data_IF_271186218304
#
_entry.id   IF_271186218304
#
_cell.length_a   1.000
_cell.length_b   1.000
_cell.length_c   1.000
_cell.angle_alpha   90.00
_cell.angle_beta   90.00
_cell.angle_gamma   90.00
#
_symmetry.space_group_name_H-M   'P 1'
#
loop_
_entity.id
_entity.type
_entity.pdbx_description
1 polymer ?
#
# COMPACT_ATOMS: atom_id res chain seq x y z
N UNK A 1 -13.07 -14.85 -0.44
CA UNK A 1 -14.32 -15.05 -1.14
C UNK A 1 -15.45 -14.07 -0.32
N UNK A 2 -15.54 -15.16 0.91
CA UNK A 2 -16.55 -14.49 1.84
C UNK A 2 -16.47 -13.35 2.19
N UNK A 3 -15.77 -12.55 2.18
CA UNK A 3 -15.62 -10.87 3.00
C UNK A 3 -15.41 -10.34 1.74
N UNK A 4 -15.66 -10.47 0.74
CA UNK A 4 -15.97 -9.50 -0.99
C UNK A 4 -17.35 -9.83 -1.20
N UNK A 5 -18.03 -10.71 -0.90
CA UNK A 5 -19.71 -11.03 -1.20
C UNK A 5 -20.32 -10.91 -0.19
N UNK A 6 -20.00 -10.63 1.08
CA UNK A 6 -20.79 -9.66 1.90
C UNK A 6 -20.56 -8.09 2.30
N UNK A 7 -19.37 -7.55 1.95
CA UNK A 7 -19.63 -6.41 2.44
C UNK A 7 -19.71 -5.53 0.32
N UNK A 8 -20.44 -4.44 1.49
CA UNK A 8 -20.90 -3.14 0.11
C UNK A 8 -20.00 -2.11 0.30
N UNK A 9 -18.47 -2.72 0.49
CA UNK A 9 -17.41 -1.61 0.12
C UNK A 9 -16.48 -2.00 -0.48
N UNK A 10 -15.67 -1.60 -1.03
CA UNK A 10 -14.07 -2.06 -1.97
C UNK A 10 -13.20 -2.73 -1.16
N UNK A 11 -13.09 -3.76 -1.45
CA UNK A 11 -12.04 -4.76 -0.82
C UNK A 11 -10.29 -4.94 -1.69
N UNK A 12 -9.47 -4.23 -1.18
CA UNK A 12 -8.28 -4.26 -1.46
C UNK A 12 -7.81 -5.18 -1.06
N UNK A 13 -6.47 -6.02 -1.89
CA UNK A 13 -6.54 -7.71 -1.32
C UNK A 13 -4.19 -7.37 -0.87
N UNK A 14 -3.94 -7.82 0.17
CA UNK A 14 -2.12 -7.54 0.20
C UNK A 14 -1.84 -8.99 -0.45
N UNK A 15 -1.19 -8.59 -1.31
CA UNK A 15 -0.54 -9.50 -1.85
C UNK A 15 1.62 -9.16 -1.61
N UNK A 16 1.58 -10.32 -0.39
CA UNK A 16 2.92 -9.76 -0.14
C UNK A 16 3.34 -11.52 0.93
N UNK A 17 4.08 -12.42 0.05
CA UNK A 17 4.37 -13.69 0.34
C UNK A 17 4.88 -14.16 1.81
N UNK A 18 5.50 -13.77 2.40
CA UNK A 18 6.05 -13.63 3.86
C UNK A 18 6.67 -12.07 4.22
N UNK A 19 6.80 -11.96 5.71
CA UNK A 19 7.24 -11.14 6.76
C UNK A 19 8.54 -10.91 6.12
N UNK A 20 9.10 -9.88 6.82
CA UNK A 20 10.52 -9.27 6.57
C UNK A 20 10.43 -8.24 5.55
N UNK A 21 11.73 -8.37 4.88
CA UNK A 21 12.09 -7.64 3.56
C UNK A 21 11.19 -7.09 2.49
N UNK A 22 11.68 -6.70 1.56
CA UNK A 22 10.51 -6.24 0.48
C UNK A 22 11.20 -7.15 -0.94
N UNK A 23 12.29 -7.63 -0.88
CA UNK A 23 12.87 -8.09 -2.20
C UNK A 23 12.83 -9.83 -2.01
N UNK A 24 12.04 -10.22 -2.94
CA UNK A 24 11.35 -11.54 -3.19
C UNK A 24 12.48 -12.16 -4.49
N UNK A 25 12.30 -13.32 -3.96
CA UNK A 25 13.22 -14.20 -5.06
C UNK A 25 12.12 -14.70 -6.50
N UNK A 26 12.54 -15.25 -7.38
CA UNK A 26 11.84 -15.79 -8.46
C UNK A 26 10.61 -16.27 -7.96
N UNK A 27 10.73 -17.04 -7.33
CA UNK A 27 9.27 -18.16 -6.72
C UNK A 27 8.50 -17.66 -6.35
N UNK A 28 8.70 -16.75 -5.32
CA UNK A 28 7.90 -15.62 -4.69
C UNK A 28 7.26 -14.71 -5.20
N UNK A 29 8.11 -13.97 -6.72
CA UNK A 29 7.24 -13.31 -7.58
C UNK A 29 6.20 -14.35 -8.49
N UNK A 30 6.60 -15.32 -8.91
CA UNK A 30 5.50 -16.51 -9.30
C UNK A 30 4.25 -17.06 -8.84
N UNK A 31 4.73 -16.48 -7.34
CA UNK A 31 3.79 -16.72 -6.53
C UNK A 31 2.92 -15.51 -6.35
N UNK A 32 3.62 -14.39 -6.14
CA UNK A 32 2.55 -12.97 -6.11
C UNK A 32 1.66 -12.48 -7.37
N UNK A 33 2.04 -13.27 -8.72
CA UNK A 33 1.64 -12.99 -9.98
C UNK A 33 0.32 -14.07 -9.58
N UNK A 34 0.53 -15.17 -9.20
CA UNK A 34 -0.61 -16.35 -9.33
C UNK A 34 -1.66 -15.24 -8.20
N UNK A 35 -1.43 -15.08 -7.15
CA UNK A 35 -2.16 -14.41 -5.82
C UNK A 35 -3.02 -13.95 -6.83
N UNK A 36 -2.22 -12.48 -7.78
CA UNK A 36 -3.07 -11.25 -8.74
C UNK A 36 -4.10 -11.97 -9.18
N UNK A 37 -4.22 -13.05 -10.18
CA UNK A 37 -5.06 -13.78 -10.81
C UNK A 37 -6.12 -14.28 -10.51
N UNK A 38 -5.88 -14.98 -9.31
CA UNK A 38 -6.95 -15.48 -8.71
C UNK A 38 -7.69 -14.73 -7.60
N UNK A 39 -7.12 -13.69 -6.95
CA UNK A 39 -8.24 -12.81 -6.09
C UNK A 39 -8.73 -11.95 -7.51
N UNK A 40 -8.28 -11.51 -8.02
CA UNK A 40 -8.66 -10.68 -9.42
C UNK A 40 -10.38 -11.85 -9.94
N UNK A 41 -10.56 -12.62 -9.78
CA UNK A 41 -11.15 -13.71 -10.82
C UNK A 41 -12.46 -13.68 -9.50
N UNK A 42 -12.16 -13.54 -8.16
CA UNK A 42 -12.64 -13.70 -7.14
C UNK A 42 -13.61 -11.88 -6.53
N UNK A 43 -13.06 -11.11 -7.75
CA UNK A 43 -13.84 -10.04 -7.80
C UNK A 43 -13.55 -8.64 -6.68
N UNK A 44 -11.97 -9.02 -6.08
CA UNK A 44 -11.60 -7.69 -5.29
C UNK A 44 -11.93 -6.35 -6.20
N UNK A 45 -11.41 -5.11 -5.18
CA UNK A 45 -10.84 -4.02 -6.27
C UNK A 45 -10.07 -3.30 -6.41
N UNK A 46 -8.95 -4.03 -5.27
CA UNK A 46 -7.49 -3.53 -5.86
C UNK A 46 -6.65 -4.45 -5.17
N UNK A 47 -5.70 -4.21 -5.84
CA UNK A 47 -4.22 -5.06 -5.39
C UNK A 47 -3.61 -3.87 -4.71
N UNK A 48 -2.88 -4.49 -3.35
CA UNK A 48 -1.80 -3.94 -2.54
C UNK A 48 -0.51 -4.82 -2.48
N UNK A 49 0.79 -4.56 -2.95
CA UNK A 49 1.60 -4.79 -3.04
C UNK A 49 3.19 -3.92 -2.67
N UNK A 50 4.52 -4.28 -3.50
CA UNK A 50 5.41 -3.48 -3.35
C UNK A 50 6.74 -4.47 -2.94
N UNK A 51 7.52 -4.22 -4.42
CA UNK A 51 8.98 -5.08 -4.31
C UNK A 51 10.02 -4.43 -4.70
N UNK A 52 11.08 -4.47 -3.91
CA UNK A 52 12.25 -4.13 -3.69
C UNK A 52 13.68 -4.13 -4.21
N UNK A 53 14.58 -3.46 -4.45
CA UNK A 53 15.79 -3.90 -5.18
C UNK A 53 16.77 -4.09 -3.60
N UNK A 54 17.60 -5.10 -3.64
CA UNK A 54 18.44 -5.15 -2.00
C UNK A 54 19.26 -3.81 -1.91
N UNK A 55 19.14 -2.90 -2.11
CA UNK A 55 19.54 -1.26 -2.44
C UNK A 55 18.59 -0.15 -1.76
N UNK A 56 17.67 -1.07 -1.76
CA UNK A 56 16.41 -0.25 -1.15
C UNK A 56 15.66 0.89 -2.71
N UNK A 57 15.91 0.42 -4.11
CA UNK A 57 15.00 1.18 -4.85
C UNK A 57 13.84 0.22 -5.32
N UNK A 58 13.28 1.03 -5.85
CA UNK A 58 12.18 0.07 -5.97
C UNK A 58 12.29 -1.08 -7.32
N UNK A 59 11.72 -2.01 -7.46
CA UNK A 59 12.23 -3.13 -8.34
C UNK A 59 10.81 -2.40 -9.57
N UNK A 60 11.36 -1.96 -10.29
CA UNK A 60 10.08 -1.28 -11.19
C UNK A 60 9.64 -1.80 -12.74
N UNK A 61 10.73 -2.86 -12.54
CA UNK A 61 10.21 -3.93 -13.84
C UNK A 61 9.39 -5.15 -13.00
N UNK A 62 9.98 -5.43 -11.90
CA UNK A 62 8.58 -6.47 -11.45
C UNK A 62 7.53 -5.87 -10.67
N UNK A 63 7.57 -4.54 -10.55
CA UNK A 63 6.27 -3.79 -10.21
C UNK A 63 5.18 -3.57 -11.57
N UNK A 64 5.63 -2.81 -12.10
CA UNK A 64 5.01 -2.77 -13.77
C UNK A 64 4.65 -4.07 -14.27
N UNK A 65 5.18 -5.34 -14.21
CA UNK A 65 4.57 -6.50 -14.39
C UNK A 65 3.39 -6.75 -13.13
N UNK A 66 3.39 -6.26 -11.96
CA UNK A 66 2.17 -6.86 -11.25
C UNK A 66 1.06 -5.84 -11.42
N UNK A 67 1.87 -4.17 -11.87
CA UNK A 67 0.48 -3.30 -11.78
C UNK A 67 -0.22 -3.80 -12.96
N UNK A 68 0.17 -4.21 -14.17
CA UNK A 68 -0.10 -4.82 -15.40
C UNK A 68 -1.42 -6.26 -15.62
N UNK A 69 -0.56 -6.94 -14.45
CA UNK A 69 -1.56 -7.81 -14.58
C UNK A 69 -2.57 -7.86 -13.82
N UNK A 70 -2.45 -6.66 -12.42
CA UNK A 70 -3.58 -6.54 -11.94
C UNK A 70 -5.02 -5.67 -12.98
N UNK A 71 -4.38 -5.10 -13.95
CA UNK A 71 -5.43 -4.35 -14.39
C UNK A 71 -6.52 -5.13 -14.93
N UNK A 72 -8.06 -4.44 -14.61
CA UNK A 72 -8.23 -2.97 -14.82
C UNK A 72 -8.57 -2.61 -13.30
N UNK A 73 -8.06 -3.97 -12.32
CA UNK A 73 -8.22 -3.52 -10.28
C UNK A 73 -7.09 -2.44 -10.19
N UNK A 74 -7.29 -1.39 -9.42
CA UNK A 74 -6.57 -0.57 -8.46
C UNK A 74 -4.98 -1.00 -8.35
N UNK A 75 -3.95 -0.75 -8.50
CA UNK A 75 -2.84 -0.87 -7.59
C UNK A 75 -2.08 0.10 -6.52
N UNK A 76 -1.98 -0.55 -5.22
CA UNK A 76 -1.48 0.19 -4.35
C UNK A 76 -0.24 -0.07 -4.37
N UNK A 77 0.88 1.00 -4.41
CA UNK A 77 2.41 0.29 -3.58
C UNK A 77 2.13 0.77 -2.48
N UNK A 78 2.88 -0.42 -1.43
CA UNK A 78 2.81 -0.72 0.46
C UNK A 78 3.85 0.37 1.01
N UNK A 79 3.45 -0.22 2.07
CA UNK A 79 5.00 0.17 3.12
C UNK A 79 5.87 0.23 2.78
N UNK A 80 6.64 -0.47 1.90
CA UNK A 80 7.65 -0.51 1.23
C UNK A 80 8.50 0.42 0.45
N UNK A 81 7.79 1.54 0.33
CA UNK A 81 8.31 2.98 -0.38
C UNK A 81 8.80 4.18 1.10
N UNK A 82 8.30 3.34 2.47
CA UNK A 82 8.94 4.10 3.61
C UNK A 82 10.29 3.31 4.08
N UNK A 83 10.92 2.48 2.97
CA UNK A 83 12.63 2.28 2.75
C UNK A 83 13.00 2.81 2.19
N UNK A 84 12.31 3.39 0.55
CA UNK A 84 13.09 3.60 -0.31
C UNK A 84 14.51 4.88 -0.41
N UNK A 85 15.33 4.78 -1.06
CA UNK A 85 16.62 5.88 -0.97
C UNK A 85 15.99 7.55 -1.13
N UNK A 86 15.23 7.62 -1.82
CA UNK A 86 14.84 8.68 -2.50
C UNK A 86 13.18 8.68 -2.89
N UNK A 87 12.41 9.26 -2.42
CA UNK A 87 11.08 9.00 -2.32
C UNK A 87 10.41 10.05 -3.19
N UNK A 88 11.11 10.58 -3.52
CA UNK A 88 10.98 12.06 -4.73
C UNK A 88 10.99 11.29 -6.04
N UNK A 89 11.83 10.79 -6.21
CA UNK A 89 11.98 10.28 -7.54
C UNK A 89 11.71 8.83 -8.01
N UNK A 90 10.93 8.35 -6.55
CA UNK A 90 10.74 6.65 -6.58
C UNK A 90 9.42 6.90 -6.51
N UNK A 91 8.43 7.85 -6.37
CA UNK A 91 7.08 8.26 -6.59
C UNK A 91 6.50 9.05 -8.33
N UNK A 92 7.65 9.32 -8.65
CA UNK A 92 8.02 9.17 -10.31
C UNK A 92 7.75 8.28 -11.20
N UNK A 93 8.70 7.35 -10.53
CA UNK A 93 8.41 5.90 -11.45
C UNK A 93 7.61 5.14 -11.25
N UNK A 94 7.02 5.05 -10.11
CA UNK A 94 5.64 4.80 -9.70
C UNK A 94 4.30 5.26 -10.35
N UNK A 95 4.30 6.43 -10.64
CA UNK A 95 2.88 7.24 -11.45
C UNK A 95 3.84 6.58 -13.16
N UNK A 96 4.76 6.66 -13.99
CA UNK A 96 5.55 5.92 -14.96
C UNK A 96 5.15 4.99 -15.18
N UNK A 97 5.10 4.01 -14.34
CA UNK A 97 3.95 2.16 -14.64
C UNK A 97 2.77 2.02 -14.08
N UNK A 98 2.34 3.50 -13.79
CA UNK A 98 0.60 3.17 -14.13
C UNK A 98 0.24 2.32 -12.37
N UNK A 99 1.49 2.84 -11.30
CA UNK A 99 0.63 2.49 -10.01
C UNK A 99 -0.05 3.83 -9.37
N UNK A 100 -1.53 3.05 -9.00
CA UNK A 100 -2.59 4.52 -8.72
C UNK A 100 -2.34 5.37 -7.43
N UNK A 101 -1.82 4.00 -6.60
CA UNK A 101 -2.18 4.81 -4.96
C UNK A 101 -0.56 4.50 -4.35
N UNK A 102 0.20 5.45 -2.72
CA UNK A 102 0.58 4.88 -2.60
C UNK A 102 0.46 5.00 -1.08
N UNK A 103 0.87 4.39 0.00
CA UNK A 103 0.58 4.05 1.23
C UNK A 103 2.23 4.47 1.96
N UNK A 104 2.02 5.25 2.14
CA UNK A 104 3.08 5.76 3.12
C UNK A 104 2.81 6.30 4.31
N UNK A 105 4.26 6.40 5.20
CA UNK A 105 4.23 6.86 6.60
C UNK A 105 4.98 8.16 6.89
N UNK A 106 5.43 8.62 5.07
CA UNK A 106 6.44 9.38 5.27
C UNK A 106 7.44 9.04 5.45
N UNK A 107 7.81 7.70 5.23
CA UNK A 107 9.45 7.34 5.92
C UNK A 107 9.85 7.53 7.43
N UNK A 108 8.58 7.79 8.40
CA UNK A 108 8.94 7.74 9.69
C UNK A 108 7.81 6.47 10.25
N UNK A 109 8.44 6.34 12.00
CA UNK A 109 7.57 5.61 12.26
C UNK A 109 5.72 5.92 12.17
N UNK A 110 5.42 7.03 12.32
CA UNK A 110 4.29 7.35 12.33
C UNK A 110 3.98 8.24 10.91
N UNK A 111 2.50 8.04 10.61
CA UNK A 111 2.18 9.50 9.51
C UNK A 111 2.65 11.21 9.96
N UNK A 112 2.00 10.82 11.34
CA UNK A 112 1.94 12.50 12.16
C UNK A 112 3.33 12.95 12.11
N UNK A 113 4.49 11.78 12.48
CA UNK A 113 5.77 12.43 12.40
C UNK A 113 6.90 12.47 11.17
N UNK A 114 5.84 11.75 9.32
CA UNK A 114 6.14 12.17 8.66
C UNK A 114 5.63 13.28 7.91
N UNK A 115 4.63 14.13 7.66
CA UNK A 115 3.46 14.81 7.47
C UNK A 115 4.49 15.66 6.56
N UNK A 116 5.75 16.17 6.59
CA UNK A 116 6.86 16.91 5.65
C UNK A 116 6.41 16.24 4.60
N UNK A 117 7.14 15.19 4.96
CA UNK A 117 7.52 14.37 3.84
C UNK A 117 6.18 13.89 2.55
N UNK A 118 5.28 13.39 3.40
CA UNK A 118 3.80 13.22 2.73
C UNK A 118 3.37 14.32 2.13
N UNK A 119 3.18 15.91 2.29
CA UNK A 119 3.03 17.10 1.48
C UNK A 119 3.63 17.27 0.28
N UNK A 120 5.44 17.27 1.02
CA UNK A 120 6.80 17.11 -0.54
C UNK A 120 6.07 16.16 -1.18
N UNK A 121 6.05 15.04 -1.05
CA UNK A 121 5.59 13.85 -2.17
C UNK A 121 4.15 14.24 -2.67
N UNK A 122 2.68 15.09 -2.26
CA UNK A 122 1.55 15.18 -2.78
C UNK A 122 1.92 16.74 -3.69
N UNK A 123 2.58 17.69 -3.45
CA UNK A 123 3.12 18.44 -3.92
C UNK A 123 3.83 18.40 -5.10
N UNK A 124 4.86 17.80 -5.19
CA UNK A 124 5.77 16.71 -6.40
C UNK A 124 4.80 16.57 -7.46
N UNK A 125 4.00 15.41 -7.00
CA UNK A 125 3.40 14.75 -7.78
C UNK A 125 2.27 15.18 -8.50
N UNK A 126 1.58 16.39 -7.51
CA UNK A 126 0.81 17.18 -8.17
C UNK A 126 -1.01 16.35 -8.52
N UNK A 127 -0.96 15.21 -7.88
CA UNK A 127 -2.33 14.52 -7.70
C UNK A 127 -2.61 13.23 -8.50
N UNK A 128 -1.15 13.32 -9.42
CA UNK A 128 -0.85 12.76 -10.50
C UNK A 128 -1.16 10.91 -9.90
N UNK A 129 -0.79 10.70 -8.79
CA UNK A 129 -0.80 9.58 -7.66
C UNK A 129 -1.61 9.52 -6.57
N UNK A 130 -2.16 9.02 -5.70
CA UNK A 130 -3.00 9.41 -4.43
C UNK A 130 -1.82 8.98 -3.46
N UNK A 131 -1.36 9.84 -2.80
CA UNK A 131 -0.73 9.42 -1.70
C UNK A 131 -2.10 8.96 -0.11
N UNK A 132 -1.86 7.95 0.18
CA UNK A 132 -2.51 7.43 1.05
C UNK A 132 -1.63 7.43 2.82
N UNK A 133 -1.61 8.90 3.23
CA UNK A 133 -0.81 8.84 5.13
C UNK A 133 -1.90 6.95 5.57
N UNK A 134 -0.22 6.69 6.00
CA UNK A 134 -0.59 5.54 7.22
C UNK A 134 -0.07 5.28 7.98
N UNK A 135 -0.14 4.62 8.89
CA UNK A 135 0.50 4.57 10.03
C UNK A 135 0.25 5.51 11.45
N UNK A 136 -0.64 4.89 12.30
CA UNK A 136 -0.57 5.95 13.72
C UNK A 136 -2.32 6.88 13.12
N UNK A 137 -2.85 6.63 12.14
CA UNK A 137 -3.57 7.64 12.13
C UNK A 137 -5.37 7.36 13.13
N UNK A 138 -5.80 7.93 13.68
CA UNK A 138 -6.88 7.68 14.36
C UNK A 138 -7.60 8.99 14.37
N UNK A 139 -8.63 8.97 15.50
CA UNK A 139 -9.81 9.85 15.29
C UNK A 139 -9.23 11.43 15.62
N UNK A 140 -8.26 11.26 17.12
CA UNK A 140 -7.53 12.46 17.37
C UNK A 140 -6.47 12.99 16.35
N UNK A 141 -6.13 12.58 15.98
CA UNK A 141 -5.05 13.16 14.44
C UNK A 141 -5.16 13.22 12.83
N UNK A 142 -7.01 12.70 12.60
CA UNK A 142 -7.30 12.56 11.36
C UNK A 142 -7.50 14.11 10.99
N UNK A 143 -7.35 15.11 11.65
CA UNK A 143 -7.81 16.37 11.36
C UNK A 143 -6.44 16.80 10.04
N UNK A 144 -5.17 16.51 11.10
CA UNK A 144 -3.87 16.53 9.95
C UNK A 144 -3.83 16.23 8.58
N UNK A 145 -4.71 15.22 8.34
CA UNK A 145 -4.60 14.81 7.07
C UNK A 145 -5.60 15.15 5.99
N UNK A 146 -6.05 16.06 6.41
CA UNK A 146 -7.62 16.30 5.30
C UNK A 146 -7.53 16.87 4.22
N UNK A 147 -6.27 17.32 3.76
CA UNK A 147 -5.84 17.70 2.48
C UNK A 147 -5.73 16.33 1.54
N UNK A 148 -5.48 15.39 2.21
CA UNK A 148 -5.06 14.27 1.65
C UNK A 148 -6.58 13.27 1.05
N UNK A 149 -6.71 12.79 0.02
CA UNK A 149 -7.89 12.46 -0.19
C UNK A 149 -8.68 11.00 0.16
N UNK A 150 -7.38 10.30 0.84
CA UNK A 150 -7.53 8.80 1.52
C UNK A 150 -6.64 8.80 2.46
N UNK A 151 -6.81 8.10 3.31
CA UNK A 151 -5.87 7.74 4.58
C UNK A 151 -6.22 6.25 5.08
N UNK A 152 -5.48 6.12 5.26
CA UNK A 152 -5.45 4.45 6.39
C UNK A 152 -5.34 4.20 7.22
N UNK A 153 -5.92 3.77 8.56
CA UNK A 153 -6.30 3.89 9.84
C UNK A 153 -6.66 2.19 9.85
N UNK A 154 -5.85 1.45 11.06
CA UNK A 154 -6.58 0.27 11.91
C UNK A 154 -8.04 0.55 12.55
N UNK A 155 -8.22 1.89 12.79
CA UNK A 155 -9.32 2.17 13.48
C UNK A 155 -9.96 1.00 14.43
N UNK A 156 -9.26 0.39 14.88
CA UNK A 156 -9.75 -0.79 16.38
C UNK A 156 -10.30 -0.15 16.79
N UNK A 157 -11.82 -0.44 17.70
CA UNK A 157 -12.15 0.09 18.78
C UNK A 157 -11.47 -0.91 19.80
N UNK A 158 -11.45 -0.37 21.01
CA UNK A 158 -10.69 -1.36 21.76
C UNK A 158 -11.55 -2.74 22.65
N UNK A 159 -10.66 -4.00 21.78
CA UNK A 159 -11.33 -5.32 22.00
C UNK A 159 -11.50 -5.24 24.22
N UNK A 160 -12.41 -5.04 24.45
CA UNK A 160 -12.29 -5.92 25.63
C UNK A 160 -12.40 -7.53 25.53
N UNK A 161 -10.78 -7.31 26.54
CA UNK A 161 -10.00 -8.85 26.42
C UNK A 161 -11.08 -10.22 26.64
N UNK A 162 -11.91 -10.92 25.84
CA UNK A 162 -13.02 -11.75 26.60
C UNK A 162 -12.05 -12.84 27.79
N UNK A 163 -12.66 -12.64 28.62
CA UNK A 163 -11.93 -13.32 29.91
C UNK A 163 -11.90 -14.91 29.54
N UNK A 164 -10.53 -15.61 29.61
CA UNK A 164 -10.22 -16.34 29.12
C UNK A 164 -11.03 -17.53 29.67
N UNK A 165 -12.26 -18.64 29.53
CA UNK A 165 -12.86 -19.43 29.55
C UNK A 165 -11.59 -20.48 30.59
N UNK A 166 -11.71 -20.21 32.17
CA UNK A 166 -11.41 -21.67 32.99
C UNK A 166 -11.99 -22.82 32.50
#
# INVERSE_FOLDING_TARGET
KRTIDKLNIPVFILIRPRMGDFVYSNKEFELMKSDIVKFKEMGCKGIVSGILNNDNTIDIKRTKELVELSRPLEFTFHRAFDVVNDPINEIENLYEIGVDRVLTSGQKKTAIEGLKLLKELKENIKNRIKIMPGSGINTENLENFKSFNEVHGSFKSGFQKFPSAT
#
